data_IF_269327824873
#
_entry.id   IF_269327824873
#
_cell.length_a   1.000
_cell.length_b   1.000
_cell.length_c   1.000
_cell.angle_alpha   90.00
_cell.angle_beta   90.00
_cell.angle_gamma   90.00
#
_symmetry.space_group_name_H-M   'P 1'
#
loop_
_entity.id
_entity.type
_entity.pdbx_description
1 polymer ?
#
# COMPACT_ATOMS: atom_id res chain seq x y z
N UNK A 1 -2.80 1.59 12.48
CA UNK A 1 -1.46 2.58 11.45
C UNK A 1 -2.53 2.55 10.13
N UNK A 2 -2.10 3.48 9.70
CA UNK A 2 -2.44 4.04 8.28
C UNK A 2 -1.30 4.40 7.80
N UNK A 3 -1.84 4.10 6.39
CA UNK A 3 -0.63 4.32 5.32
C UNK A 3 -1.42 5.12 3.86
N UNK A 4 -1.08 6.14 3.34
CA UNK A 4 -1.45 6.98 2.66
C UNK A 4 -1.02 7.44 1.97
N UNK A 5 -0.92 6.87 0.42
CA UNK A 5 -0.45 6.89 -1.34
C UNK A 5 -1.11 6.78 -2.49
N UNK A 6 -0.97 8.00 -2.65
CA UNK A 6 -1.46 7.81 -4.34
C UNK A 6 -1.92 7.10 -5.10
N UNK A 7 -1.03 6.03 -5.51
CA UNK A 7 -0.97 4.52 -6.79
C UNK A 7 -1.20 3.76 -5.33
N UNK A 8 -0.16 3.26 -4.70
CA UNK A 8 -0.13 2.30 -3.61
C UNK A 8 1.53 2.15 -3.44
N UNK A 9 2.23 0.74 -3.23
CA UNK A 9 3.99 0.68 -2.85
C UNK A 9 4.00 -0.57 -3.60
N UNK A 10 4.93 -0.63 -4.34
CA UNK A 10 5.89 -1.96 -5.07
C UNK A 10 5.91 -3.20 -4.17
N UNK A 11 5.15 -4.06 -4.32
CA UNK A 11 5.25 -5.95 -3.46
C UNK A 11 6.47 -6.20 -3.57
N UNK A 12 7.56 -5.60 -4.75
CA UNK A 12 8.91 -6.60 -4.87
C UNK A 12 9.84 -6.10 -4.06
N UNK A 13 9.59 -4.71 -3.47
CA UNK A 13 10.51 -4.26 -2.83
C UNK A 13 9.95 -3.88 -1.45
N UNK A 14 11.47 -3.64 -0.83
CA UNK A 14 11.56 -3.62 1.17
C UNK A 14 10.72 -2.54 1.26
N UNK A 15 9.81 -2.53 2.17
CA UNK A 15 8.92 -1.45 2.88
C UNK A 15 9.28 -0.42 3.30
N UNK A 16 10.39 -0.80 3.93
CA UNK A 16 11.28 0.57 4.52
C UNK A 16 11.88 1.27 4.01
N UNK A 17 12.53 1.14 3.16
CA UNK A 17 13.46 2.01 2.15
C UNK A 17 12.44 2.83 1.13
N UNK A 18 11.09 2.50 0.84
CA UNK A 18 9.88 2.76 0.00
C UNK A 18 9.65 3.85 0.70
N UNK A 19 9.30 3.71 2.27
CA UNK A 19 8.61 4.64 3.31
C UNK A 19 9.35 6.00 3.84
N UNK A 20 10.60 5.28 3.98
CA UNK A 20 11.86 6.69 4.08
C UNK A 20 12.27 7.47 2.80
N UNK A 21 12.12 6.87 1.72
CA UNK A 21 12.23 7.64 0.53
C UNK A 21 11.22 8.48 0.31
N UNK A 22 10.16 7.93 0.47
CA UNK A 22 8.56 8.97 0.21
C UNK A 22 8.57 10.23 1.26
N UNK A 23 8.60 9.80 2.54
CA UNK A 23 8.54 10.89 3.57
C UNK A 23 10.16 11.63 3.73
N UNK A 24 10.70 11.09 3.27
CA UNK A 24 12.31 12.41 2.87
C UNK A 24 12.21 13.38 1.42
N UNK A 25 10.74 12.87 0.63
CA UNK A 25 11.04 13.54 -0.65
C UNK A 25 12.14 12.98 -1.59
N UNK A 26 12.67 12.12 -1.37
CA UNK A 26 13.91 11.51 -1.99
C UNK A 26 13.27 11.11 -3.51
N UNK A 27 13.00 11.66 -4.42
CA UNK A 27 12.59 11.77 -5.63
C UNK A 27 14.22 11.18 -6.62
N UNK A 28 15.10 10.64 -6.01
CA UNK A 28 16.55 9.97 -6.59
C UNK A 28 16.51 8.68 -6.12
N UNK A 29 15.71 8.39 -5.17
CA UNK A 29 15.44 6.83 -4.46
C UNK A 29 15.04 5.92 -5.52
N UNK A 30 15.99 4.95 -5.85
CA UNK A 30 16.03 3.85 -6.99
C UNK A 30 14.39 2.68 -6.58
N UNK A 31 14.61 2.57 -4.84
CA UNK A 31 13.43 2.07 -4.65
C UNK A 31 12.12 2.62 -5.20
N UNK A 32 11.55 4.07 -5.44
CA UNK A 32 10.58 4.48 -5.90
C UNK A 32 10.38 3.93 -7.41
N UNK A 33 11.27 3.68 -8.00
CA UNK A 33 11.06 4.01 -9.63
C UNK A 33 10.66 2.83 -9.76
N UNK A 34 9.45 2.98 -11.09
CA UNK A 34 8.53 2.19 -11.89
C UNK A 34 9.34 1.20 -12.92
N UNK A 35 9.55 -0.34 -12.68
CA UNK A 35 10.37 -0.69 -13.17
C UNK A 35 11.47 -0.43 -14.26
N UNK A 36 12.35 0.11 -12.79
CA UNK A 36 13.92 1.19 -13.18
C UNK A 36 13.78 2.68 -13.57
N UNK A 37 12.30 2.88 -14.45
CA UNK A 37 12.65 4.11 -14.69
C UNK A 37 12.15 5.11 -13.94
N UNK A 38 13.43 6.05 -13.66
CA UNK A 38 13.96 6.93 -12.98
C UNK A 38 12.97 8.29 -13.45
N UNK A 39 12.51 8.40 -14.22
CA UNK A 39 11.09 9.68 -14.51
C UNK A 39 9.62 8.41 -13.74
N UNK A 40 9.66 7.83 -13.33
CA UNK A 40 8.57 7.30 -12.88
C UNK A 40 8.37 6.99 -11.81
N UNK A 41 7.69 7.57 -10.54
CA UNK A 41 7.27 7.41 -9.05
C UNK A 41 6.35 6.11 -9.04
N UNK A 42 6.79 5.09 -8.75
CA UNK A 42 5.56 3.41 -8.92
C UNK A 42 4.60 4.46 -8.05
N UNK A 43 4.28 5.10 -6.55
CA UNK A 43 3.79 5.64 -5.32
C UNK A 43 2.70 6.40 -6.08
N UNK A 44 3.42 6.71 -7.28
CA UNK A 44 2.65 8.11 -8.03
C UNK A 44 1.59 7.82 -9.11
N UNK A 45 2.53 6.70 -9.93
CA UNK A 45 2.27 6.54 -11.35
C UNK A 45 1.90 5.12 -11.79
N UNK A 46 2.17 4.14 -11.22
CA UNK A 46 2.24 3.18 -11.57
C UNK A 46 0.95 2.11 -11.46
N UNK A 47 0.58 1.23 -11.77
CA UNK A 47 -0.75 0.46 -12.06
C UNK A 47 -0.74 -0.74 -11.18
N UNK A 48 -0.80 -1.88 -12.04
CA UNK A 48 -0.65 -3.38 -11.43
C UNK A 48 0.70 -3.34 -10.21
N UNK A 49 1.92 -2.90 -9.98
CA UNK A 49 2.89 -3.25 -9.39
C UNK A 49 2.48 -2.66 -7.67
N UNK A 50 1.93 -1.66 -7.72
CA UNK A 50 1.00 -1.06 -6.91
C UNK A 50 -0.52 -1.17 -6.53
N UNK A 51 -1.36 -1.60 -7.13
CA UNK A 51 -2.53 -1.82 -6.80
C UNK A 51 -2.91 -3.25 -5.76
N UNK A 52 -1.92 -4.44 -5.35
CA UNK A 52 -2.06 -5.25 -4.32
C UNK A 52 -1.71 -4.52 -3.02
N UNK A 53 -2.22 -5.26 -1.89
CA UNK A 53 -1.70 -5.19 -0.69
C UNK A 53 -0.23 -5.48 -0.54
N UNK A 54 0.83 -4.95 0.13
CA UNK A 54 1.86 -4.91 0.29
C UNK A 54 2.33 -5.67 1.24
N UNK A 55 2.84 -7.01 1.25
CA UNK A 55 3.19 -8.58 2.35
C UNK A 55 3.53 -7.49 3.65
N UNK A 56 4.05 -6.64 3.59
CA UNK A 56 4.97 -6.09 5.16
C UNK A 56 3.76 -5.46 5.46
N UNK A 57 2.77 -4.68 5.28
CA UNK A 57 1.90 -4.35 5.89
C UNK A 57 0.77 -4.92 6.20
N UNK A 58 -0.02 -6.26 5.52
CA UNK A 58 -1.13 -6.96 5.93
C UNK A 58 -0.89 -7.17 7.00
N UNK A 59 -2.34 -7.07 7.98
CA UNK A 59 -2.63 -7.79 8.81
C UNK A 59 -2.12 -6.61 10.23
N UNK A 60 -1.18 -5.88 9.45
CA UNK A 60 -0.56 -4.25 10.48
C UNK A 60 -0.68 -3.05 10.41
N UNK A 61 -1.26 -2.59 8.89
CA UNK A 61 -1.83 -1.06 8.59
C UNK A 61 -2.53 -1.37 7.05
N UNK A 62 -3.88 -0.51 7.99
CA UNK A 62 -4.16 0.03 6.29
C UNK A 62 -3.33 0.83 5.40
N UNK A 63 -3.88 -0.02 4.07
CA UNK A 63 -2.73 0.49 2.71
C UNK A 63 -4.22 1.67 2.09
N UNK A 64 -4.14 2.56 2.30
CA UNK A 64 -5.25 3.91 1.14
C UNK A 64 -4.72 4.39 0.03
N UNK A 65 -5.57 4.40 -0.94
CA UNK A 65 -4.95 5.00 -1.90
C UNK A 65 -6.02 5.37 -3.10
N UNK A 66 -6.03 6.16 -4.06
CA UNK A 66 -6.90 6.38 -5.18
C UNK A 66 -6.48 6.01 -6.20
N UNK A 67 -6.24 7.03 -7.72
CA UNK A 67 -5.21 6.76 -8.80
C UNK A 67 -5.83 5.73 -9.96
N UNK A 68 -6.09 4.82 -9.17
CA UNK A 68 -6.97 3.46 -10.01
C UNK A 68 -7.99 3.79 -11.24
N UNK A 69 -8.95 4.52 -10.42
CA UNK A 69 -10.20 5.07 -10.98
C UNK A 69 -11.67 3.62 -11.27
N UNK A 70 -11.08 2.91 -9.78
CA UNK A 70 -12.28 2.04 -9.07
C UNK A 70 -12.11 2.04 -7.92
N UNK A 71 -13.06 1.83 -6.52
CA UNK A 71 -13.13 1.32 -5.65
C UNK A 71 -12.82 -0.23 -5.15
N UNK A 72 -12.46 -0.06 -4.60
CA UNK A 72 -11.75 -1.67 -3.79
C UNK A 72 -11.78 -1.22 -2.28
N UNK A 73 -12.38 -1.91 -1.51
CA UNK A 73 -12.59 -2.39 -0.34
C UNK A 73 -11.99 -3.80 -0.10
N UNK A 74 -11.07 -4.31 0.39
CA UNK A 74 -10.57 -5.97 0.49
C UNK A 74 -9.45 -5.54 1.91
N UNK A 75 -9.65 -6.27 2.72
CA UNK A 75 -9.35 -6.46 4.40
C UNK A 75 -8.66 -4.96 4.76
N UNK A 76 -7.18 -4.90 4.25
CA UNK A 76 -6.60 -3.74 4.80
C UNK A 76 -5.88 -2.79 3.85
N UNK A 77 -6.44 -3.01 2.32
CA UNK A 77 -6.60 -2.43 1.20
C UNK A 77 -7.57 -2.04 0.53
N UNK A 78 -7.44 -0.67 0.51
CA UNK A 78 -8.46 0.44 0.61
C UNK A 78 -8.12 1.48 -0.98
N UNK A 79 -8.64 1.21 -1.51
CA UNK A 79 -8.78 2.35 -3.17
C UNK A 79 -10.31 2.92 -3.05
N UNK A 80 -9.91 4.35 -3.28
CA UNK A 80 -11.10 5.11 -2.90
C UNK A 80 -11.39 5.78 -4.36
N UNK A 81 -11.73 5.61 -5.63
CA UNK A 81 -11.20 6.84 -7.03
C UNK A 81 -12.33 6.15 -8.19
N UNK A 82 -13.47 5.65 -7.45
CA UNK A 82 -14.38 5.60 -8.92
C UNK A 82 -14.65 6.93 -9.63
N UNK A 83 -14.51 8.29 -9.20
CA UNK A 83 -14.79 8.92 -10.13
C UNK A 83 -13.64 9.29 -11.00
N UNK A 84 -12.65 8.57 -10.86
CA UNK A 84 -11.07 9.00 -11.61
C UNK A 84 -10.98 10.12 -12.58
N UNK A 85 -11.44 11.42 -11.41
CA UNK A 85 -11.38 12.49 -12.09
C UNK A 85 -12.35 12.94 -12.71
N UNK A 86 -13.20 12.16 -13.25
CA UNK A 86 -14.24 12.80 -14.22
C UNK A 86 -15.57 12.47 -13.17
N UNK A 87 -16.23 13.88 -12.05
CA UNK A 87 -17.03 13.48 -11.47
C UNK A 87 -18.41 13.94 -12.30
N UNK A 88 -19.32 13.18 -12.59
CA UNK A 88 -20.73 12.60 -13.01
C UNK A 88 -21.75 11.92 -11.83
N UNK A 89 -23.06 12.02 -12.49
CA UNK A 89 -23.75 11.47 -11.93
C UNK A 89 -24.20 10.04 -11.77
N UNK A 90 -23.85 9.51 -10.91
CA UNK A 90 -23.58 7.95 -10.38
C UNK A 90 -22.03 7.29 -10.53
N UNK A 91 -21.16 8.81 -10.50
CA UNK A 91 -19.22 8.86 -9.95
C UNK A 91 -19.38 10.08 -9.30
N UNK A 92 -19.51 10.19 -8.51
CA UNK A 92 -19.34 10.91 -7.26
C UNK A 92 -17.45 11.35 -7.07
N UNK A 93 -16.95 11.81 -6.56
CA UNK A 93 -15.90 12.03 -5.58
C UNK A 93 -16.48 11.54 -4.22
N UNK A 94 -15.24 10.36 -3.95
CA UNK A 94 -16.11 9.46 -2.93
C UNK A 94 -14.76 9.77 -1.42
N UNK A 95 -15.26 9.65 -0.28
CA UNK A 95 -13.97 9.81 0.70
C UNK A 95 -15.30 8.38 1.58
N UNK A 96 -13.49 7.34 2.18
CA UNK A 96 -14.30 6.48 3.01
C UNK A 96 -14.08 7.06 4.77
N UNK A 97 -14.67 6.70 5.46
CA UNK A 97 -14.84 7.16 7.19
C UNK A 97 -14.80 5.73 7.57
N UNK A 98 -13.48 5.99 8.55
CA UNK A 98 -12.75 5.11 9.57
C UNK A 98 -13.64 5.21 10.75
N UNK A 99 -13.57 3.85 11.93
CA UNK A 99 -13.63 2.83 11.44
C UNK A 99 -14.60 1.68 10.99
N UNK A 100 -15.65 2.49 10.57
CA UNK A 100 -16.96 1.87 9.89
C UNK A 100 -16.75 2.11 8.53
N UNK A 101 -15.93 1.95 7.85
CA UNK A 101 -15.58 1.66 6.58
C UNK A 101 -16.73 2.14 5.47
N UNK A 102 -17.38 3.30 6.02
CA UNK A 102 -18.34 3.90 5.37
C UNK A 102 -17.80 4.46 4.61
N UNK A 103 -18.57 4.91 2.78
CA UNK A 103 -18.34 5.33 1.70
C UNK A 103 -19.06 6.84 1.66
N UNK A 104 -18.80 7.66 1.51
CA UNK A 104 -19.40 8.86 0.97
C UNK A 104 -19.34 9.43 -0.03
N UNK A 105 -20.20 9.78 -1.18
CA UNK A 105 -20.01 10.40 -2.51
C UNK A 105 -20.44 11.55 -2.14
N UNK A 106 -20.00 12.97 -2.71
CA UNK A 106 -19.87 14.29 -3.32
C UNK A 106 -21.66 14.55 -3.26
N UNK A 107 -22.09 13.82 -3.26
CA UNK A 107 -23.50 13.40 -4.39
C UNK A 107 -24.61 13.35 -2.73
N UNK A 108 -23.80 13.07 -1.69
CA UNK A 108 -24.71 12.92 -0.53
C UNK A 108 -25.02 11.22 -0.25
N UNK A 109 -24.44 10.48 -1.51
CA UNK A 109 -24.87 9.01 -1.53
C UNK A 109 -23.95 8.30 -0.30
N UNK A 110 -24.45 7.26 0.57
CA UNK A 110 -23.85 6.27 1.59
C UNK A 110 -23.80 5.04 0.88
N UNK A 111 -22.40 4.54 0.92
CA UNK A 111 -22.54 2.91 1.53
C UNK A 111 -21.88 2.39 2.47
N UNK A 112 -22.13 1.31 2.69
CA UNK A 112 -21.17 0.85 3.76
C UNK A 112 -20.45 -0.38 2.52
N UNK A 113 -19.10 -0.25 2.97
CA UNK A 113 -18.29 -0.92 2.43
C UNK A 113 -17.60 -2.44 2.81
N UNK A 114 -18.36 -2.94 3.78
CA UNK A 114 -18.15 -4.28 4.47
C UNK A 114 -17.80 -5.06 3.59
N UNK A 115 -17.01 -5.46 3.24
CA UNK A 115 -16.64 -6.50 2.31
C UNK A 115 -15.89 -7.66 3.31
N UNK A 116 -16.55 -8.83 3.18
CA UNK A 116 -16.18 -9.81 3.94
C UNK A 116 -15.01 -9.74 4.41
N UNK A 117 -14.94 -10.09 5.97
CA UNK A 117 -13.59 -10.29 6.54
C UNK A 117 -13.37 -11.77 6.32
N UNK A 118 -12.53 -11.51 5.62
CA UNK A 118 -11.48 -12.59 5.82
C UNK A 118 -11.36 -13.11 7.00
N UNK A 119 -11.30 -14.19 7.56
CA UNK A 119 -11.09 -14.85 9.13
C UNK A 119 -9.71 -13.85 9.44
N UNK A 120 -9.99 -13.42 11.01
CA UNK A 120 -8.32 -12.07 10.95
C UNK A 120 -7.60 -13.51 11.02
N UNK A 121 -6.83 -12.73 9.84
CA UNK A 121 -5.08 -13.73 9.96
C UNK A 121 -4.65 -12.85 10.85
N UNK A 122 -4.97 -13.55 12.54
CA UNK A 122 -4.41 -13.76 13.86
C UNK A 122 -3.04 -14.40 13.14
N UNK A 123 -1.98 -13.48 13.50
CA UNK A 123 -0.65 -13.68 12.70
C UNK A 123 -0.43 -14.70 14.20
N UNK A 124 0.01 -15.91 13.28
CA UNK A 124 0.10 -17.01 14.17
C UNK A 124 1.67 -16.70 14.14
N UNK A 125 2.31 -16.92 15.46
CA UNK A 125 3.75 -16.40 15.92
C UNK A 125 4.48 -17.03 14.68
N UNK A 126 4.50 -17.60 14.39
CA UNK A 126 5.61 -18.33 13.04
C UNK A 126 5.88 -17.14 11.86
N UNK A 127 4.93 -16.54 11.30
CA UNK A 127 5.13 -15.12 10.66
C UNK A 127 5.64 -14.24 11.27
N UNK A 128 5.81 -13.62 12.44
CA UNK A 128 7.14 -13.34 13.05
C UNK A 128 7.84 -13.31 13.15
N UNK A 129 8.30 -15.04 13.04
CA UNK A 129 9.57 -16.03 13.15
C UNK A 129 10.70 -15.66 12.21
N UNK A 130 9.80 -15.99 10.76
CA UNK A 130 10.38 -15.70 9.40
C UNK A 130 11.00 -14.52 9.30
N UNK A 131 10.15 -13.54 9.65
CA UNK A 131 10.75 -11.80 9.24
C UNK A 131 12.43 -11.62 10.19
N UNK A 132 12.22 -11.78 11.16
CA UNK A 132 13.93 -12.24 11.97
C UNK A 132 14.80 -12.81 11.68
N UNK A 133 14.39 -14.09 10.97
CA UNK A 133 15.44 -14.95 10.45
C UNK A 133 15.99 -14.52 9.30
N UNK A 134 15.29 -13.83 8.57
CA UNK A 134 15.66 -13.47 7.02
C UNK A 134 16.84 -12.31 7.77
N UNK A 135 16.36 -11.37 8.37
CA UNK A 135 17.22 -10.06 8.75
C UNK A 135 18.43 -10.58 9.45
N UNK A 136 18.56 -11.81 10.38
CA UNK A 136 19.95 -12.47 10.86
C UNK A 136 20.48 -12.62 10.01
N UNK A 137 20.14 -13.71 8.73
CA UNK A 137 21.14 -14.42 7.90
C UNK A 137 21.54 -13.44 6.97
N UNK A 138 21.17 -12.50 6.71
CA UNK A 138 21.47 -11.34 5.98
C UNK A 138 22.90 -10.30 6.68
N UNK A 139 22.85 -9.98 7.72
CA UNK A 139 23.80 -9.33 8.81
C UNK A 139 24.86 -10.65 8.79
N UNK A 140 24.49 -11.44 8.83
CA UNK A 140 25.89 -12.99 9.07
C UNK A 140 25.90 -13.08 7.66
N UNK A 141 26.05 -12.94 6.38
CA UNK A 141 26.43 -12.77 5.02
C UNK A 141 27.22 -11.53 4.70
N UNK A 142 27.06 -10.38 5.46
CA UNK A 142 27.81 -9.39 5.60
C UNK A 142 29.07 -9.18 6.46
N UNK A 143 28.87 -9.87 7.19
CA UNK A 143 30.33 -10.39 8.31
C UNK A 143 30.86 -11.00 7.87
N UNK A 144 30.64 -12.26 6.74
CA UNK A 144 31.48 -13.37 6.05
C UNK A 144 32.64 -12.73 4.94
N UNK A 145 32.06 -11.29 3.75
CA UNK A 145 32.46 -11.02 3.02
C UNK A 145 33.73 -10.06 3.11
N UNK A 146 34.28 -10.18 4.82
CA UNK A 146 35.20 -9.76 4.76
C UNK A 146 36.06 -7.86 4.87
N UNK A 147 36.40 -7.53 5.61
CA UNK A 147 37.62 -5.98 5.93
C UNK A 147 38.48 -6.93 6.79
N UNK A 148 39.60 -7.31 6.51
CA UNK A 148 40.64 -7.13 7.24
C UNK A 148 41.49 -5.26 6.99
#
# INVERSE_FOLDING_TARGET
RVVCVHAGLTCNEPLAPQLAALRARDLSAGCLFANGDSGRLAAMCERGGVEPMHPELAGRALLISGHHGFDRVEADRIIIDASGGRPATGRPIQAIILPERTVLGSDGSRANAQGKRGPAQDATPAARAMATGVAVAAAAAAKARGVQ
#
